data_IF_513903176080
#
_entry.id   IF_513903176080
#
_cell.length_a   1.000
_cell.length_b   1.000
_cell.length_c   1.000
_cell.angle_alpha   90.00
_cell.angle_beta   90.00
_cell.angle_gamma   90.00
#
_symmetry.space_group_name_H-M   'P 1'
#
loop_
_entity.id
_entity.type
_entity.pdbx_description
1 polymer ?
#
# COMPACT_ATOMS: atom_id res chain seq x y z
N UNK A 1 28.46 9.15 1.41
CA UNK A 1 26.97 9.32 1.90
C UNK A 1 26.39 8.23 0.35
N UNK A 2 25.60 7.76 0.50
CA UNK A 2 24.90 6.83 -0.32
C UNK A 2 23.56 7.71 -0.60
N UNK A 3 23.01 7.55 -2.06
CA UNK A 3 22.00 8.57 -2.63
C UNK A 3 20.88 7.46 -2.67
N UNK A 4 19.82 7.56 -1.87
CA UNK A 4 17.99 6.45 -1.92
C UNK A 4 17.20 7.58 -2.39
N UNK A 5 16.43 6.89 -3.74
CA UNK A 5 14.92 7.56 -4.14
C UNK A 5 14.02 6.81 -3.38
N UNK A 6 13.54 6.99 -2.95
CA UNK A 6 12.24 6.58 -2.22
C UNK A 6 10.85 6.91 -3.21
N UNK A 7 10.48 6.09 -4.32
CA UNK A 7 9.05 6.44 -5.28
C UNK A 7 7.71 6.22 -4.85
N UNK A 8 6.93 7.16 -4.39
CA UNK A 8 5.88 6.84 -3.27
C UNK A 8 4.80 7.46 -3.78
N UNK A 9 3.64 7.83 -3.20
CA UNK A 9 2.42 8.47 -3.64
C UNK A 9 1.38 8.29 -2.51
N UNK A 10 0.91 10.16 -2.36
CA UNK A 10 -0.50 9.76 -1.41
C UNK A 10 -0.18 9.81 -0.26
N UNK A 11 -0.62 8.41 0.82
CA UNK A 11 -0.32 8.25 2.10
C UNK A 11 1.15 7.69 2.22
N UNK A 12 1.73 6.89 1.13
CA UNK A 12 2.56 5.99 1.51
C UNK A 12 3.93 7.39 1.51
N UNK A 13 3.68 8.47 0.88
CA UNK A 13 4.58 9.47 0.75
C UNK A 13 4.69 9.76 2.33
N UNK A 14 3.50 9.68 2.60
CA UNK A 14 3.16 10.51 4.50
C UNK A 14 4.15 9.95 5.08
N UNK A 15 3.50 8.30 5.33
CA UNK A 15 4.31 7.04 5.74
C UNK A 15 6.05 7.06 5.73
N UNK A 16 6.55 7.18 4.64
CA UNK A 16 7.82 7.58 3.83
C UNK A 16 8.64 8.46 4.97
N UNK A 17 7.84 9.92 4.65
CA UNK A 17 8.26 10.78 5.73
C UNK A 17 8.38 10.63 6.98
N UNK A 18 7.56 10.23 7.84
CA UNK A 18 7.59 9.47 9.01
C UNK A 18 8.16 8.42 9.54
N UNK A 19 8.60 7.83 8.61
CA UNK A 19 9.88 6.58 9.06
C UNK A 19 11.47 7.51 8.48
N UNK A 20 11.24 8.09 7.57
CA UNK A 20 12.76 8.80 7.54
C UNK A 20 13.05 10.12 9.04
N UNK A 21 11.88 10.98 9.60
CA UNK A 21 11.75 11.34 10.68
C UNK A 21 12.31 10.93 11.82
N UNK A 22 12.11 9.49 11.94
CA UNK A 22 12.67 8.73 12.98
C UNK A 22 13.74 7.81 12.64
N UNK A 23 14.66 7.88 11.75
CA UNK A 23 15.81 7.05 10.94
C UNK A 23 16.48 8.29 11.19
N UNK A 24 17.90 8.40 11.85
CA UNK A 24 19.03 9.43 11.41
C UNK A 24 20.06 8.33 11.33
N UNK A 25 20.75 8.55 9.98
CA UNK A 25 21.92 7.75 9.14
C UNK A 25 22.45 9.36 8.23
N UNK A 26 23.42 9.99 8.96
CA UNK A 26 24.46 10.45 8.69
C UNK A 26 24.98 10.77 7.05
N UNK A 27 24.71 9.15 7.01
CA UNK A 27 25.44 8.17 5.69
C UNK A 27 24.75 7.90 4.61
N UNK A 28 23.28 8.65 4.61
CA UNK A 28 22.27 8.05 3.94
C UNK A 28 21.54 9.61 3.19
N UNK A 29 21.23 10.03 2.13
CA UNK A 29 20.76 10.78 1.76
C UNK A 29 19.22 10.19 0.66
N UNK A 30 18.29 10.45 1.74
CA UNK A 30 16.65 9.46 1.45
C UNK A 30 15.84 10.90 0.95
N UNK A 31 16.04 10.68 -0.85
CA UNK A 31 14.68 11.66 -1.92
C UNK A 31 13.59 11.17 -1.75
N UNK A 32 12.42 11.92 -1.93
CA UNK A 32 11.26 11.50 -2.43
C UNK A 32 10.55 11.90 -3.53
N UNK A 33 10.14 10.72 -4.47
CA UNK A 33 9.82 11.45 -5.66
C UNK A 33 8.45 11.02 -5.81
N UNK A 34 7.39 11.78 -5.46
CA UNK A 34 6.02 11.21 -5.58
C UNK A 34 4.96 11.30 -7.02
N UNK A 35 4.66 10.63 -7.34
CA UNK A 35 3.74 10.41 -8.38
C UNK A 35 3.35 8.43 -8.32
N UNK A 36 2.52 8.59 -9.57
CA UNK A 36 2.05 7.01 -9.68
C UNK A 36 2.29 7.10 -11.40
N UNK A 37 2.95 5.78 -11.94
CA UNK A 37 2.83 5.54 -12.55
C UNK A 37 3.81 6.44 -13.83
N UNK A 38 3.48 6.34 -14.98
CA UNK A 38 3.99 8.15 -15.81
C UNK A 38 4.72 9.11 -15.17
N UNK A 39 3.88 9.58 -14.50
CA UNK A 39 3.97 10.87 -13.41
C UNK A 39 5.38 11.06 -12.81
N UNK A 40 6.10 9.59 -12.56
CA UNK A 40 7.50 9.22 -12.22
C UNK A 40 8.62 10.01 -13.07
N UNK A 41 8.33 9.53 -14.60
CA UNK A 41 9.07 9.78 -15.53
C UNK A 41 9.61 11.23 -16.06
N UNK A 42 8.62 12.33 -15.52
CA UNK A 42 8.61 13.26 -15.97
C UNK A 42 9.42 14.44 -14.68
N UNK A 43 10.04 15.18 -15.11
CA UNK A 43 10.32 16.80 -14.35
C UNK A 43 11.08 16.27 -13.41
N UNK A 44 11.17 16.84 -12.32
CA UNK A 44 11.90 16.76 -10.95
C UNK A 44 12.40 15.07 -10.40
N UNK A 45 10.63 14.51 -10.58
CA UNK A 45 10.51 13.32 -10.51
C UNK A 45 11.89 12.42 -10.76
N UNK A 46 12.06 12.43 -12.11
CA UNK A 46 12.44 11.68 -13.47
C UNK A 46 13.86 11.96 -12.95
N UNK A 47 14.83 13.40 -12.61
CA UNK A 47 15.98 13.90 -12.19
C UNK A 47 16.26 13.16 -10.91
N UNK A 48 15.35 13.35 -10.00
CA UNK A 48 15.91 12.98 -8.39
C UNK A 48 16.58 11.25 -8.94
N UNK A 49 15.33 10.81 -9.46
CA UNK A 49 15.60 9.40 -9.53
C UNK A 49 16.92 8.94 -10.08
N UNK A 50 17.22 9.65 -11.06
CA UNK A 50 17.83 9.61 -12.08
C UNK A 50 19.69 9.85 -11.49
N UNK A 51 19.44 10.65 -10.23
CA UNK A 51 20.60 10.76 -9.80
C UNK A 51 20.77 10.03 -8.16
N UNK A 52 19.74 9.22 -7.85
CA UNK A 52 19.87 7.81 -6.75
C UNK A 52 20.82 6.77 -7.33
N UNK A 53 21.23 6.36 -6.15
CA UNK A 53 22.22 4.71 -6.20
C UNK A 53 21.52 3.75 -5.90
N UNK A 54 20.20 4.17 -5.51
CA UNK A 54 19.40 2.84 -5.13
C UNK A 54 17.78 3.29 -5.41
N UNK A 55 16.68 2.68 -5.82
CA UNK A 55 15.40 3.19 -5.79
C UNK A 55 14.62 2.21 -4.65
N UNK A 56 14.26 2.79 -3.99
CA UNK A 56 13.31 2.22 -3.15
C UNK A 56 11.66 2.32 -3.93
N UNK A 57 10.79 0.92 -4.37
CA UNK A 57 9.10 1.48 -4.76
C UNK A 57 8.71 0.30 -4.33
N UNK A 58 7.52 0.23 -5.02
CA UNK A 58 6.83 -0.47 -4.43
C UNK A 58 5.70 -0.93 -5.39
N UNK A 59 4.89 -1.85 -5.89
CA UNK A 59 3.83 -2.55 -6.59
C UNK A 59 4.68 -1.62 -8.22
N UNK A 60 3.22 -1.20 -8.92
CA UNK A 60 3.43 -0.95 -10.27
C UNK A 60 4.60 -0.09 -10.54
N UNK A 61 5.22 1.31 -9.11
CA UNK A 61 6.02 1.83 -9.15
C UNK A 61 7.29 1.13 -9.65
N UNK A 62 7.41 -0.05 -8.77
CA UNK A 62 8.52 -0.70 -8.79
C UNK A 62 9.21 -1.41 -10.16
N UNK A 63 7.75 -2.04 -10.69
CA UNK A 63 7.96 -2.47 -11.99
C UNK A 63 8.55 -1.20 -13.19
N UNK A 64 7.69 -0.17 -13.27
CA UNK A 64 8.27 0.74 -14.01
C UNK A 64 9.61 1.46 -13.72
N UNK A 65 9.86 1.41 -12.65
CA UNK A 65 11.08 1.85 -12.52
C UNK A 65 12.39 0.53 -12.78
N UNK A 66 12.29 -0.71 -12.56
CA UNK A 66 12.80 -1.33 -13.43
C UNK A 66 13.07 -1.57 -14.39
N UNK A 67 12.22 -1.27 -15.73
CA UNK A 67 11.71 -1.15 -16.70
C UNK A 67 12.43 -0.15 -17.60
N UNK A 68 12.97 1.38 -16.64
CA UNK A 68 12.74 2.62 -16.92
C UNK A 68 14.23 2.72 -16.87
N UNK A 69 14.86 3.14 -15.67
CA UNK A 69 16.56 3.43 -14.84
C UNK A 69 17.01 2.32 -14.57
N UNK A 70 18.25 2.51 -14.89
CA UNK A 70 19.02 1.09 -15.07
C UNK A 70 19.97 1.68 -13.34
N UNK A 71 19.59 1.91 -12.24
CA UNK A 71 19.85 1.93 -10.87
C UNK A 71 18.84 0.74 -10.19
N UNK A 72 19.57 0.01 -9.24
CA UNK A 72 19.40 -0.91 -8.92
C UNK A 72 17.72 -0.41 -7.93
N UNK A 73 16.77 -1.42 -8.04
CA UNK A 73 15.27 -1.85 -7.78
C UNK A 73 15.27 -2.51 -6.02
N UNK A 74 15.02 -1.64 -5.17
CA UNK A 74 14.69 -2.85 -4.07
C UNK A 74 12.64 -2.69 -3.94
N UNK A 75 12.21 -3.53 -4.07
CA UNK A 75 11.16 -3.39 -3.91
C UNK A 75 10.57 -3.73 -2.34
N UNK A 76 9.72 -3.18 -2.05
CA UNK A 76 9.12 -3.20 -0.40
C UNK A 76 7.69 -3.58 -0.74
N UNK A 77 7.45 -4.66 0.38
CA UNK A 77 6.23 -5.83 -0.52
C UNK A 77 5.60 -5.94 0.53
N UNK A 78 3.98 -5.48 0.01
CA UNK A 78 2.83 -5.83 1.46
C UNK A 78 2.60 -7.45 1.94
N UNK A 79 3.39 -7.26 2.93
CA UNK A 79 3.66 -8.83 3.31
C UNK A 79 2.22 -9.42 3.25
N UNK A 80 1.84 -11.04 3.76
CA UNK A 80 0.35 -11.39 4.55
C UNK A 80 0.80 -11.17 6.00
N UNK A 81 2.12 -11.17 6.86
CA UNK A 81 2.00 -10.65 8.01
C UNK A 81 1.39 -9.18 8.11
N UNK A 82 1.21 -8.29 7.24
CA UNK A 82 0.64 -6.88 6.74
C UNK A 82 -0.72 -7.42 6.71
N UNK A 83 -1.31 -7.91 6.50
CA UNK A 83 -2.58 -8.20 5.85
C UNK A 83 -3.04 -8.91 7.41
N UNK A 84 -2.48 -9.84 8.22
CA UNK A 84 -2.77 -10.54 9.30
C UNK A 84 -3.05 -8.89 10.64
N UNK A 85 -1.90 -8.31 10.57
CA UNK A 85 -1.57 -7.49 11.51
C UNK A 85 -3.00 -6.14 11.38
N UNK A 86 -3.61 -6.11 10.07
CA UNK A 86 -4.26 -5.39 9.69
C UNK A 86 -5.39 -5.68 10.35
N UNK A 87 -5.91 -7.21 9.76
CA UNK A 87 -6.90 -7.74 10.14
C UNK A 87 -6.98 -7.97 11.89
N UNK A 88 -5.94 -8.10 12.21
CA UNK A 88 -6.24 -7.67 14.28
C UNK A 88 -6.51 -6.69 14.39
N UNK A 89 -6.30 -5.76 13.72
CA UNK A 89 -6.28 -4.11 14.04
C UNK A 89 -7.89 -4.17 13.66
N UNK A 90 -8.57 -4.17 13.28
CA UNK A 90 -9.45 -4.83 12.34
C UNK A 90 -10.76 -5.26 13.28
N UNK A 91 -10.37 -6.07 13.45
CA UNK A 91 -11.37 -6.78 15.13
C UNK A 91 -11.23 -6.14 15.67
N UNK A 92 -10.40 -4.78 16.38
CA UNK A 92 -10.26 -4.07 17.32
C UNK A 92 -11.53 -2.58 16.91
N UNK A 93 -11.29 -2.79 15.64
CA UNK A 93 -12.49 -2.00 15.31
C UNK A 93 -14.22 -1.82 15.11
N UNK A 94 -14.17 -3.34 14.70
CA UNK A 94 -15.69 -4.24 14.56
C UNK A 94 -15.29 -5.46 14.51
N UNK A 95 -16.53 -6.00 14.08
CA UNK A 95 -16.42 -7.23 14.25
C UNK A 95 -16.44 -8.55 12.82
N UNK A 96 -16.47 -7.84 11.83
CA UNK A 96 -16.51 -8.96 10.35
C UNK A 96 -15.52 -7.28 9.82
N UNK A 97 -14.34 -7.63 9.64
CA UNK A 97 -13.49 -6.93 8.78
C UNK A 97 -13.27 -8.05 7.57
N UNK A 98 -13.60 -6.72 6.59
CA UNK A 98 -13.15 -7.44 4.78
C UNK A 98 -11.42 -6.79 4.37
N UNK A 99 -10.80 -7.47 3.74
CA UNK A 99 -9.69 -7.32 2.97
C UNK A 99 -9.94 -6.89 1.90
N UNK A 100 -9.98 -5.53 1.04
CA UNK A 100 -10.06 -5.83 -0.51
C UNK A 100 -8.80 -5.61 -1.33
N UNK A 101 -8.65 -6.56 -2.04
CA UNK A 101 -8.05 -6.37 -2.87
C UNK A 101 -8.14 -5.89 -4.50
N UNK A 102 -7.13 -5.65 -5.02
CA UNK A 102 -7.23 -5.04 -6.63
C UNK A 102 -6.91 -6.28 -7.51
N UNK A 103 -7.88 -6.80 -8.38
CA UNK A 103 -7.91 -8.35 -9.37
C UNK A 103 -7.16 -9.35 -8.81
N UNK A 104 -6.57 -9.39 -7.40
CA UNK A 104 -5.94 -10.33 -6.86
C UNK A 104 -6.79 -11.60 -5.83
N UNK A 105 -7.11 -12.05 -5.35
CA UNK A 105 -6.98 -12.88 -4.43
C UNK A 105 -6.13 -13.00 -3.33
N UNK A 106 -6.90 -12.68 -1.91
CA UNK A 106 -5.71 -12.82 -0.56
C UNK A 106 -5.45 -14.41 -0.69
N UNK A 107 -4.32 -14.37 -0.59
CA UNK A 107 -3.72 -15.75 -0.20
C UNK A 107 -4.97 -16.46 0.78
N UNK A 108 -5.23 -17.59 0.14
CA UNK A 108 -6.06 -18.68 0.97
C UNK A 108 -5.74 -19.20 2.02
N UNK A 109 -4.78 -19.32 2.86
CA UNK A 109 -4.22 -19.61 4.25
C UNK A 109 -4.62 -18.58 4.83
N UNK A 110 -4.55 -17.61 4.70
CA UNK A 110 -4.71 -16.13 5.50
C UNK A 110 -6.20 -16.76 6.27
N UNK A 111 -7.19 -16.43 4.82
CA UNK A 111 -8.47 -16.91 5.28
C UNK A 111 -8.71 -18.03 6.32
N UNK A 112 -8.13 -19.27 5.57
CA UNK A 112 -8.41 -20.67 6.87
C UNK A 112 -7.67 -20.48 7.77
N UNK A 113 -6.48 -19.51 8.12
CA UNK A 113 -6.02 -19.22 9.58
C UNK A 113 -6.92 -18.38 10.04
N UNK A 114 -7.99 -17.76 10.14
CA UNK A 114 -8.92 -17.01 10.82
C UNK A 114 -9.78 -18.23 10.92
N UNK A 115 -10.32 -18.58 10.07
CA UNK A 115 -11.91 -20.16 9.64
C UNK A 115 -11.48 -20.85 11.37
N UNK A 116 -9.73 -21.32 11.47
CA UNK A 116 -9.58 -21.81 12.65
C UNK A 116 -10.00 -21.52 13.97
N UNK A 117 -10.30 -19.92 13.67
CA UNK A 117 -10.53 -19.53 15.30
C UNK A 117 -11.24 -19.07 15.50
N UNK A 118 -12.19 -19.50 14.41
CA UNK A 118 -13.69 -19.00 14.84
C UNK A 118 -13.68 -18.02 14.27
N UNK A 119 -13.00 -16.86 13.62
CA UNK A 119 -12.97 -15.16 13.43
C UNK A 119 -13.52 -15.64 11.71
N UNK A 120 -14.48 -15.17 11.39
CA UNK A 120 -15.12 -14.72 10.10
C UNK A 120 -14.01 -13.26 9.43
N UNK A 121 -13.53 -13.33 8.60
CA UNK A 121 -13.30 -12.24 7.45
C UNK A 121 -13.60 -12.40 6.05
N UNK A 122 -13.65 -11.92 5.22
CA UNK A 122 -14.26 -11.91 3.73
C UNK A 122 -12.51 -11.03 2.95
N UNK A 123 -12.83 -11.36 1.74
CA UNK A 123 -11.80 -11.03 0.98
C UNK A 123 -12.87 -10.21 -0.01
N UNK A 124 -13.27 -9.30 -0.79
CA UNK A 124 -13.28 -8.61 -1.65
C UNK A 124 -12.35 -8.28 -2.65
N UNK A 125 -12.19 -8.78 -3.58
CA UNK A 125 -11.60 -8.77 -5.48
C UNK A 125 -12.69 -7.78 -6.14
N UNK A 126 -12.11 -6.68 -6.60
CA UNK A 126 -12.20 -5.50 -7.64
C UNK A 126 -11.59 -5.22 -8.42
N UNK A 127 -12.06 -4.69 -10.05
CA UNK A 127 -11.28 -4.47 -10.78
C UNK A 127 -11.46 -2.76 -10.89
N UNK A 128 -12.62 -2.42 -10.71
CA UNK A 128 -12.70 -1.08 -10.60
C UNK A 128 -13.56 -0.52 -9.53
N UNK A 129 -13.51 0.78 -8.83
CA UNK A 129 -14.19 1.64 -8.42
C UNK A 129 -15.65 1.47 -8.21
N UNK A 130 -16.20 1.20 -9.27
CA UNK A 130 -17.87 1.15 -8.86
C UNK A 130 -18.33 -0.44 -8.45
N UNK A 131 -17.33 -1.33 -8.95
CA UNK A 131 -17.57 -2.69 -8.33
C UNK A 131 -17.41 -2.80 -6.81
N UNK A 132 -16.00 -2.30 -6.52
CA UNK A 132 -15.65 -2.50 -5.19
C UNK A 132 -16.80 -1.53 -4.48
N UNK A 133 -17.61 -0.21 -4.80
CA UNK A 133 -18.32 0.02 -3.96
C UNK A 133 -19.65 -0.97 -3.55
N UNK A 134 -20.11 -1.62 -4.68
CA UNK A 134 -21.01 -2.16 -5.18
C UNK A 134 -21.05 -3.23 -4.51
N UNK A 135 -19.84 -3.61 -4.33
CA UNK A 135 -19.51 -5.36 -3.54
C UNK A 135 -19.07 -4.98 -1.56
N UNK A 136 -18.84 -3.91 -1.63
CA UNK A 136 -18.70 -3.40 -0.08
C UNK A 136 -20.27 -3.26 0.30
N UNK A 137 -21.35 -2.12 -0.31
CA UNK A 137 -22.19 -2.28 0.08
C UNK A 137 -23.15 -3.27 0.14
N UNK A 138 -23.17 -4.78 -0.31
CA UNK A 138 -24.02 -5.53 -0.53
C UNK A 138 -22.89 -6.77 0.89
N UNK A 139 -21.78 -6.29 1.11
CA UNK A 139 -21.10 -6.96 2.17
C UNK A 139 -21.70 -6.87 3.73
N UNK A 140 -21.88 -7.99 4.63
CA UNK A 140 -22.06 -7.67 5.51
C UNK A 140 -21.10 -6.49 6.72
N UNK A 141 -19.55 -6.52 5.71
CA UNK A 141 -18.57 -6.21 6.82
C UNK A 141 -19.15 -4.75 7.06
N UNK A 142 -18.40 -4.71 8.76
CA UNK A 142 -18.28 -3.52 9.54
C UNK A 142 -16.90 -2.37 9.77
N UNK A 143 -15.68 -3.23 8.81
CA UNK A 143 -14.38 -2.50 8.55
C UNK A 143 -13.74 -3.24 7.37
N UNK A 144 -13.42 -2.15 6.76
CA UNK A 144 -12.71 -2.68 5.62
C UNK A 144 -11.23 -1.86 5.85
N UNK A 145 -10.46 -2.83 4.88
CA UNK A 145 -9.16 -3.14 4.97
C UNK A 145 -8.83 -3.13 3.59
N UNK A 146 -8.12 -2.22 3.43
CA UNK A 146 -7.35 -2.22 1.87
C UNK A 146 -6.71 -0.65 1.88
N UNK A 147 -5.95 -0.37 0.62
CA UNK A 147 -5.76 0.85 0.21
C UNK A 147 -5.96 1.68 0.49
N UNK A 148 -5.33 3.02 1.02
CA UNK A 148 -6.00 4.63 1.74
C UNK A 148 -6.64 5.37 0.60
N UNK A 149 -6.54 4.97 -0.84
CA UNK A 149 -6.96 5.68 -2.10
C UNK A 149 -8.92 5.05 -2.28
N UNK A 150 -9.01 4.02 -1.38
CA UNK A 150 -10.21 3.48 -1.82
C UNK A 150 -11.30 3.79 -0.92
N UNK A 151 -10.86 3.90 0.36
CA UNK A 151 -11.53 4.43 1.77
C UNK A 151 -12.11 5.86 1.76
N UNK A 152 -11.77 6.56 1.00
CA UNK A 152 -12.31 8.17 0.79
C UNK A 152 -13.62 8.12 0.04
N UNK A 153 -14.31 7.31 -0.66
CA UNK A 153 -15.27 7.74 -1.43
C UNK A 153 -16.88 7.89 -1.17
N UNK A 154 -16.86 7.19 0.38
CA UNK A 154 -18.45 6.73 0.78
C UNK A 154 -18.59 7.83 1.98
N UNK A 155 -19.78 8.95 2.30
CA UNK A 155 -19.95 9.98 3.40
C UNK A 155 -20.57 8.56 4.31
N UNK A 156 -19.94 7.97 5.61
CA UNK A 156 -20.18 7.40 6.74
C UNK A 156 -19.04 6.50 7.29
N UNK A 157 -17.89 5.65 6.22
CA UNK A 157 -17.27 5.17 6.64
C UNK A 157 -15.66 6.14 6.99
N UNK A 158 -15.72 5.83 8.07
CA UNK A 158 -14.71 6.46 8.85
C UNK A 158 -13.01 5.54 8.48
N UNK A 159 -12.60 6.35 6.82
CA UNK A 159 -11.01 5.31 6.77
C UNK A 159 -10.54 5.77 8.24
N UNK A 160 -10.13 4.76 8.72
CA UNK A 160 -9.06 4.98 10.00
C UNK A 160 -7.88 5.19 9.58
N UNK A 161 -6.95 6.34 9.36
CA UNK A 161 -5.35 5.72 9.18
C UNK A 161 -5.01 4.91 10.37
N UNK A 162 -4.71 4.01 9.76
CA UNK A 162 -3.59 2.98 10.90
C UNK A 162 -1.92 2.38 10.24
#
# INVERSE_FOLDING_TARGET
MVKICCITYKTLTKLVEEALKRFQDEELNVTVAEGLRNEILEGKNRELIQEAEVILAGGANAVIARDTFSQPVLEFKITEWDYMTAVEKGFRAGRRPAIVTYQEKLADHIMQFYETQNKQIENIVYEDTEELCEKIRNSPCDVIIGQPMLLRWEPGWTSRRF
#
